data_IF_529347650781
#
_entry.id   IF_529347650781
#
_cell.length_a   1.000
_cell.length_b   1.000
_cell.length_c   1.000
_cell.angle_alpha   90.00
_cell.angle_beta   90.00
_cell.angle_gamma   90.00
#
_symmetry.space_group_name_H-M   'P 1'
#
loop_
_entity.id
_entity.type
_entity.pdbx_description
1 polymer ?
#
# COMPACT_ATOMS: atom_id res chain seq x y z
N UNK A 1 3.27 4.54 36.32
CA UNK A 1 1.69 4.34 36.44
C UNK A 1 1.89 3.05 36.84
N UNK A 2 1.33 2.26 37.95
CA UNK A 2 1.31 1.13 38.39
C UNK A 2 0.47 0.08 37.26
N UNK A 3 0.49 -0.95 36.71
CA UNK A 3 -0.57 -1.79 36.16
C UNK A 3 -1.43 -2.90 36.91
N UNK A 4 -2.16 -2.47 37.43
CA UNK A 4 -3.27 -3.63 37.82
C UNK A 4 -3.68 -5.00 37.08
N UNK A 5 -3.17 -5.61 37.14
CA UNK A 5 -3.29 -6.81 36.13
C UNK A 5 -4.45 -7.44 36.34
N UNK A 6 -4.82 -7.45 37.86
CA UNK A 6 -6.46 -8.27 38.56
C UNK A 6 -7.16 -7.37 38.03
N UNK A 7 -7.39 -5.67 38.04
CA UNK A 7 -8.88 -5.48 37.41
C UNK A 7 -8.67 -5.03 35.86
N UNK A 8 -7.30 -5.67 35.20
CA UNK A 8 -7.51 -5.30 33.80
C UNK A 8 -7.38 -7.33 33.50
N UNK A 9 -7.39 -8.09 34.04
CA UNK A 9 -8.51 -9.80 34.01
C UNK A 9 -9.59 -9.56 34.09
N UNK A 10 -10.21 -8.54 35.43
CA UNK A 10 -11.39 -8.39 35.23
C UNK A 10 -12.35 -7.95 34.30
N UNK A 11 -12.00 -6.95 33.45
CA UNK A 11 -12.05 -6.17 32.79
C UNK A 11 -12.22 -7.20 31.35
N UNK A 12 -11.48 -7.75 30.99
CA UNK A 12 -11.33 -8.20 29.69
C UNK A 12 -12.20 -9.70 30.15
N UNK A 13 -12.54 -10.23 31.11
CA UNK A 13 -13.37 -11.14 31.65
C UNK A 13 -14.44 -10.77 31.25
N UNK A 14 -15.33 -9.70 31.70
CA UNK A 14 -16.46 -9.14 31.34
C UNK A 14 -16.86 -8.37 29.92
N UNK A 15 -15.40 -8.38 29.25
CA UNK A 15 -15.86 -8.27 27.92
C UNK A 15 -16.10 -10.01 27.14
N UNK A 16 -15.42 -11.00 27.56
CA UNK A 16 -15.37 -11.87 27.20
C UNK A 16 -16.53 -12.66 27.05
N UNK A 17 -17.72 -12.68 28.57
CA UNK A 17 -19.00 -12.85 28.65
C UNK A 17 -20.24 -12.27 27.57
N UNK A 18 -19.42 -11.64 26.80
CA UNK A 18 -20.01 -10.75 25.56
C UNK A 18 -19.83 -11.15 24.55
N UNK A 19 -18.59 -12.58 24.21
CA UNK A 19 -18.51 -13.00 22.98
C UNK A 19 -19.71 -13.71 22.10
N UNK A 20 -19.86 -13.38 20.93
CA UNK A 20 -20.39 -14.00 19.84
C UNK A 20 -19.59 -15.25 19.07
N UNK A 21 -19.20 -16.29 19.63
CA UNK A 21 -18.54 -17.38 19.66
C UNK A 21 -18.79 -18.66 19.63
N UNK A 22 -20.39 -18.75 18.50
CA UNK A 22 -20.92 -20.31 18.40
C UNK A 22 -20.48 -21.50 17.73
N UNK A 23 -19.74 -21.37 16.97
CA UNK A 23 -18.95 -22.10 16.63
C UNK A 23 -17.86 -22.68 16.79
N UNK A 24 -16.80 -22.22 17.55
CA UNK A 24 -15.63 -22.34 17.93
C UNK A 24 -16.09 -23.11 19.54
N UNK A 25 -17.16 -22.34 20.23
CA UNK A 25 -17.04 -22.31 21.34
C UNK A 25 -16.39 -22.14 22.54
N UNK A 26 -15.72 -21.14 21.97
CA UNK A 26 -14.37 -20.17 22.49
C UNK A 26 -14.60 -19.17 22.70
N UNK A 27 -15.16 -18.65 24.00
CA UNK A 27 -15.07 -17.32 24.33
C UNK A 27 -13.78 -16.69 24.67
N UNK A 28 -13.38 -15.41 24.34
CA UNK A 28 -11.96 -14.94 24.25
C UNK A 28 -12.52 -13.30 24.74
N UNK A 29 -12.17 -12.83 25.93
CA UNK A 29 -12.12 -11.30 25.94
C UNK A 29 -10.42 -10.69 26.35
N UNK A 30 -10.70 -9.64 25.78
CA UNK A 30 -9.16 -8.71 25.96
C UNK A 30 -9.54 -7.23 26.65
N UNK A 31 -8.64 -6.59 27.17
CA UNK A 31 -8.64 -5.86 27.71
C UNK A 31 -7.29 -5.13 28.12
N UNK A 32 -7.51 -3.78 27.63
CA UNK A 32 -6.03 -2.75 27.60
C UNK A 32 -6.25 -1.54 28.37
N UNK A 33 -5.06 -1.29 29.48
CA UNK A 33 -4.45 -0.03 29.45
C UNK A 33 -3.91 0.75 28.59
N UNK A 34 -4.52 2.14 28.90
CA UNK A 34 -4.11 3.05 27.91
C UNK A 34 -3.11 4.11 28.30
N UNK A 35 -2.41 4.68 28.12
CA UNK A 35 -1.73 6.06 28.22
C UNK A 35 -2.19 6.72 28.92
N UNK A 36 -3.40 7.50 28.52
CA UNK A 36 -4.21 8.31 29.24
C UNK A 36 -4.93 7.59 30.73
N UNK A 37 -4.61 6.69 30.86
CA UNK A 37 -5.48 5.95 32.33
C UNK A 37 -6.61 5.10 32.31
N UNK A 38 -7.46 5.07 30.52
CA UNK A 38 -8.49 4.34 30.32
C UNK A 38 -8.62 3.21 30.13
N UNK A 39 -9.22 1.99 30.63
CA UNK A 39 -9.42 0.99 30.10
C UNK A 39 -10.24 1.09 28.60
N UNK A 40 -9.76 0.08 27.88
CA UNK A 40 -10.60 0.03 26.65
C UNK A 40 -10.87 -1.83 26.16
N UNK A 41 -11.85 -2.48 26.17
CA UNK A 41 -12.35 -3.92 26.47
C UNK A 41 -13.13 -4.35 24.81
N UNK A 42 -12.74 -5.65 24.64
CA UNK A 42 -13.55 -6.67 23.46
C UNK A 42 -13.25 -7.73 23.57
N UNK A 43 -14.43 -8.45 22.55
CA UNK A 43 -14.52 -9.64 22.78
C UNK A 43 -14.75 -10.50 21.57
N UNK A 44 -14.57 -11.49 21.09
CA UNK A 44 -14.19 -12.19 20.17
C UNK A 44 -15.52 -12.20 19.09
N UNK A 45 -16.07 -12.49 17.57
CA UNK A 45 -17.35 -12.23 17.01
C UNK A 45 -16.59 -12.67 15.76
N UNK A 46 -17.61 -14.29 15.98
CA UNK A 46 -16.91 -15.20 14.59
C UNK A 46 -17.98 -14.13 13.61
N UNK A 47 -18.24 -15.64 12.48
CA UNK A 47 -18.76 -15.52 11.25
C UNK A 47 -18.59 -16.80 10.69
N UNK A 48 -19.97 -17.48 9.58
CA UNK A 48 -20.11 -18.50 9.49
C UNK A 48 -18.61 -18.99 8.03
N UNK A 49 -18.31 -17.55 7.56
CA UNK A 49 -16.99 -17.76 6.81
C UNK A 49 -16.02 -17.08 7.87
N UNK A 50 -15.27 -18.57 8.44
CA UNK A 50 -14.18 -18.46 9.40
C UNK A 50 -13.09 -17.33 9.18
N UNK A 51 -12.95 -17.06 8.13
CA UNK A 51 -11.45 -16.13 7.99
C UNK A 51 -11.95 -14.51 8.08
N UNK A 52 -13.18 -14.27 8.27
CA UNK A 52 -14.02 -12.77 8.62
C UNK A 52 -13.85 -12.82 10.53
N UNK A 53 -13.70 -14.01 11.12
CA UNK A 53 -13.78 -13.84 12.29
C UNK A 53 -12.99 -12.28 12.85
N UNK A 54 -13.30 -11.92 13.72
CA UNK A 54 -12.16 -10.59 14.70
C UNK A 54 -12.15 -11.65 15.99
N UNK A 55 -11.16 -11.52 16.26
CA UNK A 55 -10.13 -11.65 17.46
C UNK A 55 -10.90 -10.53 19.18
N UNK A 56 -10.25 -11.17 19.97
CA UNK A 56 -10.84 -10.00 21.23
C UNK A 56 -10.47 -8.79 20.99
N UNK A 57 -8.60 -8.95 20.67
CA UNK A 57 -7.54 -7.82 20.56
C UNK A 57 -8.17 -7.00 19.31
N UNK A 58 -8.83 -7.34 18.11
CA UNK A 58 -9.07 -6.26 17.29
C UNK A 58 -10.53 -5.87 17.71
N UNK A 59 -11.21 -6.24 18.25
CA UNK A 59 -12.32 -5.17 19.26
C UNK A 59 -12.04 -4.11 19.87
N UNK A 60 -11.09 -4.68 21.35
CA UNK A 60 -10.34 -4.05 22.12
C UNK A 60 -9.62 -3.03 20.95
N UNK A 61 -8.79 -3.01 19.79
CA UNK A 61 -8.10 -1.63 19.06
C UNK A 61 -9.14 -1.08 18.34
N UNK A 62 -10.33 -1.49 18.05
CA UNK A 62 -11.17 -0.46 17.45
C UNK A 62 -11.84 0.32 18.75
N UNK A 63 -12.76 -0.43 20.07
CA UNK A 63 -12.49 0.45 21.14
C UNK A 63 -11.49 1.59 21.61
N UNK A 64 -9.94 1.30 20.74
CA UNK A 64 -8.91 2.14 21.79
C UNK A 64 -9.05 3.39 21.05
N UNK A 65 -9.98 3.05 19.19
CA UNK A 65 -9.92 4.80 18.33
C UNK A 65 -11.34 5.34 18.84
N UNK A 66 -12.19 4.27 18.69
CA UNK A 66 -13.56 5.10 18.69
C UNK A 66 -13.62 5.74 20.04
N UNK A 67 -13.08 5.47 21.47
CA UNK A 67 -12.47 5.90 22.39
C UNK A 67 -11.45 7.00 22.52
N UNK A 68 -11.08 7.51 21.66
CA UNK A 68 -10.02 8.51 21.65
C UNK A 68 -8.68 8.42 20.57
N UNK A 69 -8.25 7.19 20.76
CA UNK A 69 -7.06 6.90 20.33
C UNK A 69 -5.91 7.38 21.99
N UNK A 70 -4.89 6.78 20.96
CA UNK A 70 -3.62 7.11 22.54
C UNK A 70 -2.65 5.70 22.06
N UNK A 71 -2.29 5.20 23.39
CA UNK A 71 -0.92 4.29 23.22
C UNK A 71 -1.30 2.80 24.42
N UNK A 72 -1.37 1.45 23.69
CA UNK A 72 -1.54 0.72 24.91
C UNK A 72 -0.21 0.69 25.89
N UNK A 73 -0.13 0.44 27.17
CA UNK A 73 0.59 -0.01 27.99
C UNK A 73 0.90 -1.09 28.54
N UNK A 74 -0.57 -1.67 28.80
CA UNK A 74 -0.71 -3.09 28.89
C UNK A 74 -1.75 -4.04 28.52
N UNK A 75 -2.27 -4.78 28.30
CA UNK A 75 -3.21 -6.31 27.29
C UNK A 75 -2.86 -7.14 28.32
N UNK A 76 -3.94 -7.38 28.68
CA UNK A 76 -4.64 -8.63 28.94
C UNK A 76 -5.85 -9.63 28.39
N UNK A 77 -5.31 -11.02 27.87
CA UNK A 77 -6.49 -11.56 26.98
C UNK A 77 -6.95 -12.98 28.23
N UNK A 78 -8.04 -13.22 28.23
CA UNK A 78 -8.79 -14.56 28.58
C UNK A 78 -9.34 -15.11 28.08
N UNK A 79 -9.34 -16.12 28.25
CA UNK A 79 -10.43 -17.52 27.70
C UNK A 79 -11.67 -17.74 28.72
N UNK A 80 -12.65 -18.27 28.03
CA UNK A 80 -14.09 -18.59 28.71
C UNK A 80 -13.69 -19.11 30.55
N UNK A 81 -12.46 -19.19 30.75
CA UNK A 81 -12.29 -19.74 32.18
C UNK A 81 -12.08 -18.88 32.91
N UNK A 82 -11.68 -17.40 32.19
CA UNK A 82 -11.13 -16.46 32.93
C UNK A 82 -9.64 -16.62 33.02
N UNK A 83 -8.72 -17.42 32.62
CA UNK A 83 -7.24 -17.59 32.74
C UNK A 83 -6.61 -16.66 31.41
N UNK A 84 -5.32 -16.10 32.02
CA UNK A 84 -4.41 -15.58 30.60
C UNK A 84 -4.58 -15.86 29.33
N UNK A 85 -4.29 -16.07 28.27
CA UNK A 85 -4.21 -16.44 26.62
C UNK A 85 -3.56 -15.48 25.75
N UNK A 86 -2.69 -16.08 24.95
CA UNK A 86 -1.71 -15.71 24.54
C UNK A 86 -2.18 -14.80 23.02
N UNK A 87 -2.26 -13.65 22.54
CA UNK A 87 -2.39 -13.34 21.64
C UNK A 87 -2.14 -14.19 20.42
N UNK A 88 -3.06 -14.30 18.85
CA UNK A 88 -2.32 -15.04 18.09
C UNK A 88 -1.22 -13.82 17.19
N UNK A 89 -0.57 -14.41 16.04
CA UNK A 89 0.08 -13.61 15.09
C UNK A 89 -0.51 -12.55 14.95
N UNK A 90 -1.69 -12.87 14.24
CA UNK A 90 -2.42 -11.50 13.62
C UNK A 90 -2.09 -10.44 14.87
N UNK A 91 -3.00 -10.14 15.93
CA UNK A 91 -3.22 -9.83 17.32
C UNK A 91 -1.87 -9.30 17.81
N UNK A 92 -0.57 -9.97 17.44
CA UNK A 92 0.23 -9.29 18.24
C UNK A 92 0.78 -8.16 16.93
N UNK A 93 0.64 -8.66 16.11
CA UNK A 93 1.17 -7.23 15.30
C UNK A 93 0.05 -6.13 15.23
N UNK A 94 -1.41 -6.36 15.42
CA UNK A 94 -2.03 -5.32 15.85
C UNK A 94 -1.80 -4.86 17.31
N UNK A 95 -1.32 -5.39 18.26
CA UNK A 95 -1.07 -4.26 18.95
C UNK A 95 0.32 -3.92 18.84
N UNK A 96 1.24 -4.57 18.17
CA UNK A 96 2.10 -3.49 17.97
C UNK A 96 2.11 -2.07 17.47
N UNK A 97 1.06 -2.40 16.46
CA UNK A 97 1.14 -0.61 15.72
C UNK A 97 0.60 0.16 16.62
N UNK A 98 -0.14 -0.10 18.15
CA UNK A 98 -0.90 0.50 19.36
C UNK A 98 0.27 0.99 20.57
N UNK A 99 0.64 -0.15 20.84
CA UNK A 99 1.41 -0.38 22.04
C UNK A 99 3.12 -0.09 21.73
N UNK A 100 3.39 -0.94 20.30
CA UNK A 100 4.52 -1.09 20.28
C UNK A 100 5.35 -1.71 21.26
N UNK A 101 7.43 -2.35 20.92
CA UNK A 101 7.72 -3.66 21.49
C UNK A 101 7.46 -3.55 23.31
N UNK A 102 7.40 -2.32 24.17
CA UNK A 102 7.06 -2.21 24.79
C UNK A 102 6.15 -2.57 25.76
N UNK A 103 4.85 -2.22 25.20
CA UNK A 103 3.65 -2.78 25.66
C UNK A 103 3.82 -4.09 26.49
N UNK A 104 2.99 -4.56 27.49
CA UNK A 104 2.81 -5.28 28.13
C UNK A 104 2.13 -6.21 27.96
N UNK A 105 2.42 -8.20 27.43
CA UNK A 105 0.84 -8.36 27.64
C UNK A 105 1.21 -9.73 28.72
N UNK A 106 -0.37 -9.57 29.13
CA UNK A 106 -0.87 -10.78 30.85
C UNK A 106 0.01 -12.14 29.84
N UNK A 107 0.48 -12.79 30.96
CA UNK A 107 0.61 -14.42 30.50
C UNK A 107 0.69 -15.30 31.71
N UNK A 108 0.08 -16.69 31.64
CA UNK A 108 -0.27 -17.35 32.59
C UNK A 108 0.92 -17.77 33.97
N UNK A 109 2.01 -17.11 33.40
CA UNK A 109 3.28 -17.03 34.14
C UNK A 109 3.78 -15.57 34.76
N UNK A 110 4.11 -14.66 33.63
CA UNK A 110 4.42 -13.82 34.24
C UNK A 110 4.10 -12.19 32.48
N UNK A 111 3.63 -11.25 33.06
CA UNK A 111 3.59 -10.41 31.75
C UNK A 111 4.68 -10.27 30.89
N UNK A 112 4.53 -10.51 29.34
CA UNK A 112 5.61 -10.25 28.43
C UNK A 112 5.62 -9.19 27.64
N UNK A 113 6.77 -8.65 27.20
CA UNK A 113 7.31 -7.47 26.47
C UNK A 113 6.45 -7.75 24.92
N UNK A 114 5.65 -6.78 24.36
CA UNK A 114 5.19 -7.30 23.18
C UNK A 114 6.03 -7.56 21.81
N UNK A 115 7.68 -7.44 22.16
CA UNK A 115 8.75 -7.40 21.50
C UNK A 115 9.45 -8.92 21.47
N UNK A 116 8.65 -9.12 22.81
CA UNK A 116 9.46 -11.15 23.36
C UNK A 116 8.80 -11.84 22.37
N UNK A 117 7.43 -11.30 22.49
CA UNK A 117 5.98 -11.83 21.60
C UNK A 117 6.13 -11.99 19.87
N UNK A 118 6.79 -11.08 19.57
CA UNK A 118 6.95 -10.71 18.26
C UNK A 118 8.23 -10.31 17.84
N UNK A 119 9.38 -11.09 17.78
CA UNK A 119 10.63 -10.57 17.55
C UNK A 119 11.02 -9.93 15.96
N UNK A 120 11.48 -8.84 16.13
CA UNK A 120 11.44 -8.83 14.30
C UNK A 120 10.34 -8.44 13.70
N UNK A 121 9.31 -8.25 14.51
CA UNK A 121 7.95 -7.62 14.19
C UNK A 121 8.13 -7.11 12.32
N UNK A 122 7.13 -7.09 11.40
CA UNK A 122 7.19 -6.08 10.28
C UNK A 122 6.86 -4.83 10.62
N UNK A 123 7.07 -3.43 10.37
CA UNK A 123 6.85 -2.42 10.28
C UNK A 123 6.82 -1.44 9.51
N UNK A 124 6.13 0.25 9.71
CA UNK A 124 6.96 0.97 8.63
C UNK A 124 7.98 1.09 7.80
N UNK A 125 9.52 0.71 9.21
CA UNK A 125 10.50 0.87 8.81
C UNK A 125 10.52 -0.12 7.31
N UNK A 126 10.36 -1.61 7.23
CA UNK A 126 10.20 -2.12 6.18
C UNK A 126 9.33 -1.48 5.08
N UNK A 127 8.53 -0.95 5.42
CA UNK A 127 7.49 -0.50 4.07
C UNK A 127 8.27 0.42 3.77
N UNK A 128 9.00 1.95 4.16
CA UNK A 128 9.57 2.42 3.77
C UNK A 128 11.24 1.78 3.49
N UNK A 129 11.68 0.90 3.54
CA UNK A 129 12.82 0.18 2.88
C UNK A 129 12.47 -0.50 1.65
N UNK A 130 11.64 -1.07 1.67
CA UNK A 130 10.80 -1.32 0.47
C UNK A 130 10.12 -1.07 -0.54
N UNK A 131 9.56 0.35 -0.09
CA UNK A 131 9.20 1.29 -1.13
C UNK A 131 10.48 1.43 -2.35
N UNK A 132 10.00 0.90 -3.49
CA UNK A 132 10.86 1.75 -4.54
C UNK A 132 10.97 3.32 -4.15
N UNK A 133 11.60 4.01 -4.18
CA UNK A 133 11.85 5.40 -4.07
C UNK A 133 11.10 6.43 -4.80
N UNK A 134 10.17 7.20 -4.24
CA UNK A 134 8.87 8.10 -4.55
C UNK A 134 9.79 8.98 -6.16
N UNK A 135 10.43 8.71 -6.08
CA UNK A 135 11.19 9.19 -7.58
C UNK A 135 10.78 8.13 -8.60
N UNK A 136 10.61 7.03 -8.39
CA UNK A 136 10.44 6.33 -9.47
C UNK A 136 9.16 6.95 -10.18
N UNK A 137 9.38 8.69 -10.50
CA UNK A 137 9.28 8.83 -11.97
C UNK A 137 9.71 7.57 -13.17
N UNK A 138 8.61 7.35 -13.92
CA UNK A 138 9.10 6.71 -14.89
C UNK A 138 10.13 6.55 -15.96
N UNK A 139 11.08 5.72 -15.87
CA UNK A 139 12.74 5.90 -16.01
C UNK A 139 12.21 6.06 -17.91
N UNK A 140 11.98 7.55 -17.92
CA UNK A 140 12.59 7.70 -19.34
C UNK A 140 13.64 6.70 -20.23
N UNK A 141 13.16 5.39 -20.98
CA UNK A 141 14.37 5.11 -21.26
C UNK A 141 15.63 6.04 -21.68
N UNK A 142 16.72 5.89 -21.91
CA UNK A 142 17.75 7.07 -22.15
C UNK A 142 17.68 7.80 -23.60
N UNK A 143 16.91 6.43 -24.77
CA UNK A 143 17.00 6.78 -26.16
C UNK A 143 15.50 7.92 -26.38
N UNK A 144 14.84 8.02 -25.32
CA UNK A 144 13.95 9.14 -25.34
C UNK A 144 14.58 10.48 -24.64
N UNK A 145 15.72 10.65 -24.08
CA UNK A 145 15.80 11.75 -23.32
C UNK A 145 16.14 12.87 -24.64
N UNK A 146 16.46 12.51 -25.76
CA UNK A 146 16.06 13.68 -26.53
C UNK A 146 15.10 14.00 -27.01
N UNK A 147 13.59 14.03 -26.28
CA UNK A 147 12.50 14.12 -26.97
C UNK A 147 12.14 14.86 -25.99
N UNK A 148 12.46 15.05 -24.51
CA UNK A 148 11.76 15.85 -23.45
C UNK A 148 12.13 17.09 -23.72
N UNK A 149 11.06 17.59 -22.79
CA UNK A 149 11.19 19.55 -22.79
C UNK A 149 10.32 19.90 -24.13
N UNK A 150 10.08 19.07 -25.20
CA UNK A 150 9.49 19.41 -26.72
C UNK A 150 8.14 19.31 -26.57
N UNK A 151 7.06 18.99 -25.88
CA UNK A 151 5.90 18.92 -26.06
C UNK A 151 5.70 17.70 -26.93
N UNK A 152 6.56 16.84 -26.89
CA UNK A 152 6.05 15.02 -28.29
C UNK A 152 5.73 14.21 -27.08
N UNK A 153 4.83 13.71 -27.64
CA UNK A 153 4.38 12.58 -27.47
C UNK A 153 5.36 11.56 -28.06
N UNK A 154 5.77 10.28 -27.03
CA UNK A 154 6.64 9.18 -27.97
C UNK A 154 5.95 8.36 -27.21
N UNK A 155 5.89 7.16 -28.37
CA UNK A 155 5.66 6.20 -28.35
C UNK A 155 6.58 4.91 -28.88
N UNK A 156 6.94 4.00 -28.08
CA UNK A 156 7.92 2.74 -28.60
C UNK A 156 7.83 1.47 -27.99
N UNK A 157 8.21 0.20 -28.39
CA UNK A 157 7.90 -0.88 -28.01
C UNK A 157 8.13 -1.14 -26.73
N UNK A 158 8.08 -1.93 -25.93
CA UNK A 158 8.21 -2.36 -24.33
C UNK A 158 8.35 -4.06 -24.39
N UNK A 159 8.37 -4.62 -23.09
CA UNK A 159 8.70 -5.79 -23.60
C UNK A 159 7.53 -6.06 -21.88
N UNK A 160 6.86 -6.68 -21.77
CA UNK A 160 5.85 -7.12 -20.58
C UNK A 160 5.55 -8.37 -20.42
N UNK A 161 6.32 -8.94 -19.87
CA UNK A 161 6.44 -10.60 -19.75
C UNK A 161 6.99 -11.14 -20.81
N UNK A 162 7.81 -10.88 -21.90
CA UNK A 162 8.15 -10.93 -23.10
C UNK A 162 7.30 -11.20 -24.11
N UNK A 163 6.14 -10.74 -23.96
CA UNK A 163 5.31 -10.36 -25.10
C UNK A 163 5.30 -8.32 -25.64
N UNK A 164 5.80 -8.02 -27.10
CA UNK A 164 6.25 -7.18 -27.53
C UNK A 164 4.80 -6.06 -27.28
N UNK A 165 4.82 -4.76 -26.69
CA UNK A 165 3.58 -3.97 -26.39
C UNK A 165 4.14 -2.86 -26.42
N UNK A 166 3.19 -2.05 -27.23
CA UNK A 166 3.55 -0.18 -27.30
C UNK A 166 3.37 0.53 -26.16
N UNK A 167 3.60 1.14 -25.36
CA UNK A 167 3.77 2.33 -24.39
C UNK A 167 4.05 3.95 -25.00
N UNK A 168 3.53 4.32 -24.62
CA UNK A 168 3.84 6.29 -24.86
C UNK A 168 3.91 6.62 -23.45
N UNK A 169 4.83 8.13 -23.99
CA UNK A 169 5.52 8.79 -22.70
C UNK A 169 5.08 10.18 -22.99
N UNK A 170 4.37 10.86 -22.33
CA UNK A 170 4.20 12.29 -22.64
C UNK A 170 4.40 13.29 -21.71
N UNK A 171 4.78 14.55 -21.45
CA UNK A 171 5.53 15.56 -20.60
C UNK A 171 4.25 16.42 -20.31
N UNK A 172 3.74 16.48 -19.16
CA UNK A 172 2.29 17.49 -18.62
C UNK A 172 2.46 18.31 -17.90
N UNK A 173 2.03 19.54 -18.18
CA UNK A 173 2.21 20.81 -17.63
C UNK A 173 2.02 20.35 -15.99
N UNK A 174 2.46 21.07 -15.06
CA UNK A 174 2.06 20.94 -13.65
C UNK A 174 0.26 21.84 -13.70
N UNK A 175 -0.31 21.17 -13.21
CA UNK A 175 -2.15 21.96 -12.84
C UNK A 175 -2.14 23.41 -12.25
N UNK A 176 -1.95 24.74 -13.03
CA UNK A 176 -1.95 25.93 -12.37
C UNK A 176 -0.62 26.49 -12.30
N UNK A 177 0.58 25.54 -12.88
CA UNK A 177 2.31 26.42 -13.08
C UNK A 177 1.52 26.79 -14.89
N UNK A 178 2.24 28.00 -15.38
CA UNK A 178 2.43 28.32 -16.69
C UNK A 178 3.46 27.75 -17.05
N UNK A 179 3.07 27.21 -18.70
CA UNK A 179 4.21 26.22 -19.11
C UNK A 179 5.68 26.43 -18.87
N UNK A 180 6.72 25.68 -18.87
CA UNK A 180 7.36 26.27 -18.50
C UNK A 180 8.83 25.23 -19.70
N UNK A 181 9.64 26.24 -20.27
CA UNK A 181 10.52 25.81 -21.36
C UNK A 181 11.78 24.76 -20.64
N UNK A 182 11.83 25.03 -19.60
CA UNK A 182 12.86 24.18 -18.94
C UNK A 182 12.61 23.81 -17.77
N UNK A 183 13.16 22.86 -17.09
CA UNK A 183 13.05 22.43 -15.40
C UNK A 183 12.32 20.46 -15.98
N UNK A 184 11.95 20.09 -14.19
CA UNK A 184 11.45 18.60 -14.42
C UNK A 184 10.35 19.12 -14.94
N UNK A 185 9.23 17.89 -15.82
CA UNK A 185 8.31 17.81 -16.08
C UNK A 185 7.58 16.98 -15.22
N UNK A 186 6.27 16.58 -15.25
CA UNK A 186 5.48 15.12 -14.57
C UNK A 186 5.34 14.72 -16.08
N UNK A 187 5.94 13.13 -16.17
CA UNK A 187 6.34 12.37 -16.96
C UNK A 187 4.72 11.50 -17.39
N UNK A 188 3.69 11.67 -17.90
CA UNK A 188 2.21 10.34 -17.82
C UNK A 188 3.09 9.65 -18.70
N UNK A 189 3.18 8.35 -18.35
CA UNK A 189 3.09 7.09 -19.10
C UNK A 189 2.05 6.25 -19.01
N UNK A 190 1.63 6.18 -20.57
CA UNK A 190 0.33 5.42 -21.12
C UNK A 190 0.28 3.69 -20.73
N UNK A 191 -1.57 3.74 -20.84
CA UNK A 191 -1.72 2.17 -20.90
C UNK A 191 -0.49 1.22 -22.17
N UNK A 192 -0.27 -0.05 -21.78
CA UNK A 192 -0.03 -0.89 -22.81
C UNK A 192 -0.95 -1.35 -23.70
N UNK A 193 -0.45 -1.61 -24.91
CA UNK A 193 -1.34 -1.40 -26.36
C UNK A 193 -0.29 -2.67 -26.92
N UNK A 194 -0.99 -3.81 -27.31
CA UNK A 194 -1.05 -4.65 -28.51
C UNK A 194 -0.66 -4.04 -29.60
N UNK A 195 -1.45 -2.79 -30.22
CA UNK A 195 -1.35 -2.73 -31.37
C UNK A 195 -0.63 -1.40 -31.49
N UNK A 196 0.39 -0.75 -32.40
CA UNK A 196 1.23 0.75 -32.26
C UNK A 196 -0.29 1.90 -33.06
N UNK A 197 -1.21 1.70 -33.69
CA UNK A 197 -2.38 2.31 -33.62
C UNK A 197 -2.74 2.95 -33.14
N UNK A 198 -3.38 2.57 -31.63
CA UNK A 198 -3.74 2.98 -30.20
C UNK A 198 -3.24 3.77 -29.45
N UNK A 199 -1.64 3.38 -29.76
CA UNK A 199 -0.85 4.55 -28.79
C UNK A 199 -0.44 5.41 -29.69
N UNK A 200 -0.19 5.49 -30.90
CA UNK A 200 -0.80 7.20 -31.71
C UNK A 200 -1.49 7.21 -32.09
N UNK A 201 -2.99 6.67 -31.05
CA UNK A 201 -3.97 7.48 -31.31
C UNK A 201 -4.19 8.54 -29.45
N UNK A 202 -3.55 7.36 -28.96
CA UNK A 202 -3.16 8.09 -27.67
C UNK A 202 -2.34 9.44 -27.13
N UNK A 203 -1.30 9.41 -28.46
CA UNK A 203 -0.20 10.58 -28.47
C UNK A 203 -0.80 11.73 -28.79
N UNK A 204 -1.75 11.36 -30.03
CA UNK A 204 -2.37 12.54 -30.76
C UNK A 204 -3.25 13.19 -30.18
N UNK A 205 -4.11 12.90 -29.51
CA UNK A 205 -5.15 13.29 -27.96
C UNK A 205 -4.56 14.07 -27.40
N UNK A 206 -3.69 14.43 -27.07
CA UNK A 206 -2.33 15.19 -26.16
C UNK A 206 -1.35 16.12 -26.46
N UNK A 207 -1.20 15.50 -27.91
CA UNK A 207 -0.28 16.72 -28.35
C UNK A 207 -0.28 16.49 -29.86
N UNK A 208 -0.19 17.60 -30.74
CA UNK A 208 0.18 17.59 -32.31
C UNK A 208 1.78 17.14 -32.64
N UNK A 209 2.41 16.64 -31.80
CA UNK A 209 3.72 16.40 -32.04
C UNK A 209 3.96 14.87 -31.41
N UNK A 210 4.02 13.64 -32.20
CA UNK A 210 3.75 12.47 -31.75
C UNK A 210 5.16 12.01 -32.53
N UNK A 211 5.81 11.15 -31.94
CA UNK A 211 6.85 10.28 -32.56
C UNK A 211 6.80 8.87 -31.95
N UNK A 212 6.93 8.17 -33.01
CA UNK A 212 7.33 6.54 -33.06
C UNK A 212 9.03 6.17 -32.54
N UNK A 213 9.56 5.56 -31.97
CA UNK A 213 10.60 5.43 -31.97
C UNK A 213 10.85 3.42 -31.84
N UNK A 214 11.16 2.94 -32.78
CA UNK A 214 11.11 0.90 -32.99
C UNK A 214 12.01 0.89 -31.74
N UNK A 215 12.32 -0.11 -31.76
CA UNK A 215 12.97 -1.31 -30.75
C UNK A 215 14.60 -1.11 -31.94
N UNK A 216 15.17 -0.77 -32.33
CA UNK A 216 16.45 -0.04 -33.17
C UNK A 216 16.63 0.94 -33.09
N UNK A 217 15.81 1.81 -32.72
CA UNK A 217 16.00 3.31 -31.93
C UNK A 217 15.36 4.47 -32.84
N UNK A 218 15.07 3.72 -34.06
CA UNK A 218 14.43 4.79 -35.68
C UNK A 218 12.98 5.40 -35.33
N UNK A 219 13.50 6.93 -35.06
CA UNK A 219 12.08 7.79 -34.94
C UNK A 219 11.55 7.92 -36.13
N UNK A 220 10.35 7.97 -36.07
CA UNK A 220 9.56 8.24 -37.35
C UNK A 220 8.53 9.09 -36.82
N UNK A 221 7.59 9.99 -37.57
CA UNK A 221 6.70 11.03 -37.25
C UNK A 221 4.95 10.72 -37.31
N UNK A 222 4.49 10.51 -36.38
CA UNK A 222 3.14 10.15 -36.39
C UNK A 222 2.24 11.16 -36.09
N UNK A 223 2.68 12.24 -35.75
CA UNK A 223 2.16 13.58 -35.44
C UNK A 223 1.15 14.74 -36.66
N UNK A 224 0.86 15.34 -35.90
CA UNK A 224 -0.02 16.15 -37.33
C UNK A 224 0.86 17.33 -38.10
N UNK A 225 0.13 17.13 -39.37
CA UNK A 225 1.30 17.75 -40.80
C UNK A 225 2.28 17.22 -40.87
N UNK A 226 3.35 17.73 -41.70
CA UNK A 226 4.74 17.52 -42.46
C UNK A 226 5.47 16.95 -41.53
N UNK A 227 6.15 15.98 -41.68
CA UNK A 227 7.31 15.63 -41.07
C UNK A 227 8.76 16.55 -40.48
N UNK A 228 9.13 16.86 -39.59
CA UNK A 228 9.77 18.22 -39.04
C UNK A 228 11.31 17.78 -39.54
N UNK A 229 12.22 18.67 -39.70
CA UNK A 229 13.66 18.08 -40.23
C UNK A 229 14.51 17.19 -39.51
N UNK A 230 14.09 17.21 -37.93
CA UNK A 230 14.46 16.23 -36.54
C UNK A 230 14.35 14.69 -37.10
N UNK A 231 12.85 14.69 -37.49
CA UNK A 231 12.50 13.28 -37.49
C UNK A 231 11.80 13.30 -39.21
N UNK A 232 12.44 13.09 -40.46
CA UNK A 232 11.77 13.45 -41.91
C UNK A 232 11.04 12.32 -41.98
N UNK A 233 11.24 11.16 -41.62
CA UNK A 233 10.59 10.03 -42.27
C UNK A 233 9.38 9.98 -41.33
N UNK A 234 8.25 10.16 -42.26
CA UNK A 234 6.28 9.48 -41.84
C UNK A 234 6.29 8.41 -41.30
N UNK A 235 5.82 7.98 -40.01
CA UNK A 235 5.56 7.08 -40.23
C UNK A 235 3.97 5.95 -40.65
N UNK A 236 4.10 4.91 -40.92
CA UNK A 236 3.62 4.18 -41.66
C UNK A 236 2.78 3.05 -41.04
N UNK A 237 1.38 2.99 -40.79
CA UNK A 237 1.01 1.40 -40.15
C UNK A 237 1.11 0.50 -40.57
N UNK A 238 1.73 0.20 -41.11
CA UNK A 238 2.82 -1.20 -41.65
C UNK A 238 3.34 -2.13 -41.30
N UNK A 239 3.89 -1.67 -39.51
CA UNK A 239 4.84 -2.28 -38.62
C UNK A 239 4.16 -3.58 -38.15
N UNK A 240 3.79 -4.61 -38.66
CA UNK A 240 3.59 -5.33 -38.07
C UNK A 240 4.08 -6.24 -37.38
N UNK A 241 3.73 -6.11 -36.07
CA UNK A 241 4.64 -6.82 -34.78
C UNK A 241 5.05 -8.48 -35.24
N UNK A 242 6.12 -9.12 -35.43
CA UNK A 242 6.19 -10.25 -35.77
C UNK A 242 6.80 -10.88 -34.22
#
# INVERSE_FOLDING_TARGET
MGIDWADLRAAATAAMRRAYAPYSRYPVGAAGLVDDGRVVAGCNVENASYGLTLCAECALVGALHTGGGGRLVAVSCVDGAGEPVMPCGRCRQLLWEHGGAACLVDAPTAPRALGTLLPHAFDVADLDAGRPDADLAPVVPGRLAAWRGQGTAVIHPDLVHGVEMWTGYWERDEPGQPPQKTGPRIIEEAPNWGNIADAVAWGRARTPRVVVIDDLGAARWAGDGPPPPEVPQAWTSTGAVR
#
